data_IF_995774487624
#
_entry.id   IF_995774487624
#
_cell.length_a   1.000
_cell.length_b   1.000
_cell.length_c   1.000
_cell.angle_alpha   90.00
_cell.angle_beta   90.00
_cell.angle_gamma   90.00
#
_symmetry.space_group_name_H-M   'P 1'
#
loop_
_entity.id
_entity.type
_entity.pdbx_description
1 polymer ?
#
# COMPACT_ATOMS: atom_id res chain seq x y z
N UNK A 1 52.62 -14.09 -1.30
CA UNK A 1 51.36 -12.89 -1.39
C UNK A 1 50.37 -13.47 -1.44
N UNK A 2 49.67 -13.39 0.02
CA UNK A 2 47.88 -14.13 0.31
C UNK A 2 47.16 -12.64 -0.35
N UNK A 3 46.41 -13.47 -1.20
CA UNK A 3 45.72 -12.13 -1.97
C UNK A 3 43.98 -12.22 -0.84
N UNK A 4 43.76 -11.19 -0.06
CA UNK A 4 42.64 -11.19 0.41
C UNK A 4 41.60 -10.11 -0.06
N UNK A 5 41.20 -11.01 -0.82
CA UNK A 5 39.75 -10.28 -1.62
C UNK A 5 38.69 -10.41 -0.68
N UNK A 6 38.93 -9.36 0.08
CA UNK A 6 37.66 -9.04 0.68
C UNK A 6 36.42 -9.20 -0.48
N UNK A 7 35.62 -9.99 -0.22
CA UNK A 7 34.36 -10.46 -1.19
C UNK A 7 33.26 -9.40 0.10
N UNK A 8 33.34 -8.28 -0.32
CA UNK A 8 32.13 -7.39 0.66
C UNK A 8 31.08 -7.44 0.57
N UNK A 9 30.12 -7.94 1.54
CA UNK A 9 29.19 -8.89 1.57
C UNK A 9 27.82 -8.05 0.32
N UNK A 10 27.34 -8.45 -0.18
CA UNK A 10 26.62 -8.57 -1.28
C UNK A 10 25.57 -8.26 -0.17
N UNK A 11 24.85 -7.48 0.04
CA UNK A 11 23.44 -8.16 0.41
C UNK A 11 22.71 -7.87 -0.81
N UNK A 12 22.08 -8.79 -0.81
CA UNK A 12 21.05 -9.32 -2.08
C UNK A 12 20.00 -8.78 -1.00
N UNK A 13 19.16 -7.91 -1.35
CA UNK A 13 18.03 -7.57 -0.84
C UNK A 13 17.33 -8.33 -1.59
N UNK A 14 16.23 -8.84 -1.17
CA UNK A 14 15.24 -10.14 -1.76
C UNK A 14 13.84 -9.02 -1.68
N UNK A 15 12.73 -9.28 -2.20
CA UNK A 15 10.94 -9.02 -2.09
C UNK A 15 10.91 -9.26 -0.41
N UNK A 16 11.61 -10.44 0.23
CA UNK A 16 10.96 -10.85 1.29
C UNK A 16 11.51 -9.45 2.51
N UNK A 17 12.88 -9.38 2.29
CA UNK A 17 13.39 -8.37 2.71
C UNK A 17 12.95 -6.78 3.37
N UNK A 18 12.30 -6.71 1.78
CA UNK A 18 11.83 -5.52 1.41
C UNK A 18 10.52 -5.46 2.37
N UNK A 19 9.67 -6.60 1.85
CA UNK A 19 8.10 -6.25 2.41
C UNK A 19 8.46 -6.29 3.80
N UNK A 20 9.49 -7.17 4.56
CA UNK A 20 9.43 -6.90 6.45
C UNK A 20 9.55 -5.85 6.53
N UNK A 21 10.98 -5.13 5.80
CA UNK A 21 10.99 -3.74 6.40
C UNK A 21 10.11 -2.73 5.78
N UNK A 22 9.41 -2.80 5.10
CA UNK A 22 7.71 -1.83 4.40
C UNK A 22 7.32 -2.09 5.66
N UNK A 23 6.67 -3.35 5.95
CA UNK A 23 5.96 -3.46 7.32
C UNK A 23 5.91 -3.39 8.68
N UNK A 24 7.67 -2.93 8.61
CA UNK A 24 8.00 -2.16 10.10
C UNK A 24 7.66 -0.93 9.95
N UNK A 25 7.98 -0.05 8.67
CA UNK A 25 8.29 1.16 8.48
C UNK A 25 6.35 1.65 8.68
N UNK A 26 5.25 1.17 8.12
CA UNK A 26 3.94 1.14 8.12
C UNK A 26 3.68 0.80 9.16
N UNK A 27 3.97 -0.04 9.98
CA UNK A 27 3.56 0.18 11.20
C UNK A 27 3.58 1.28 12.32
N UNK A 28 5.42 1.73 12.48
CA UNK A 28 5.83 2.72 13.28
C UNK A 28 4.95 4.17 12.29
N UNK A 29 4.85 4.06 11.19
CA UNK A 29 3.54 4.85 11.24
C UNK A 29 2.50 5.51 11.40
N UNK A 30 1.75 3.89 11.34
CA UNK A 30 0.49 3.63 11.65
C UNK A 30 0.48 4.32 13.28
N UNK A 31 1.37 3.90 14.04
CA UNK A 31 1.56 4.45 15.18
C UNK A 31 1.65 5.66 15.87
N UNK A 32 2.50 6.47 15.32
CA UNK A 32 2.99 7.94 15.06
C UNK A 32 1.63 8.54 14.95
N UNK A 33 1.00 8.17 13.82
CA UNK A 33 -0.10 8.68 13.80
C UNK A 33 -1.32 8.52 14.13
N UNK A 34 -1.56 7.67 14.84
CA UNK A 34 -2.16 7.56 15.81
C UNK A 34 -2.18 7.99 16.90
N UNK A 35 -0.85 8.39 17.35
CA UNK A 35 -0.38 9.03 18.53
C UNK A 35 -1.14 10.80 17.76
N UNK A 36 -0.42 11.28 16.75
CA UNK A 36 -1.08 13.07 16.11
C UNK A 36 -2.64 12.99 16.43
N UNK A 37 -3.17 11.62 15.96
CA UNK A 37 -4.80 12.12 15.95
C UNK A 37 -5.30 11.89 17.13
N UNK A 38 -4.93 11.53 18.46
CA UNK A 38 -5.12 11.87 19.13
C UNK A 38 -5.04 12.84 20.32
N UNK A 39 -3.54 13.71 19.62
CA UNK A 39 -3.47 14.95 20.51
C UNK A 39 -3.79 16.29 19.47
N UNK A 40 -3.53 16.00 17.97
CA UNK A 40 -3.77 17.23 17.43
C UNK A 40 -5.15 16.98 16.76
N UNK A 41 -6.59 17.04 17.02
CA UNK A 41 -7.84 17.20 16.74
C UNK A 41 -8.06 18.02 15.83
N UNK A 42 -7.69 19.19 15.82
CA UNK A 42 -7.90 20.49 15.44
C UNK A 42 -7.60 20.75 13.99
N UNK A 43 -6.40 19.65 13.06
CA UNK A 43 -6.51 19.34 12.02
C UNK A 43 -7.08 18.32 11.01
N UNK A 44 -8.14 19.08 10.48
CA UNK A 44 -8.59 18.10 9.22
C UNK A 44 -8.18 17.28 8.36
N UNK A 45 -8.22 16.21 8.26
CA UNK A 45 -7.31 15.12 7.56
C UNK A 45 -6.58 13.87 7.96
N UNK A 46 -6.09 14.72 9.46
CA UNK A 46 -5.06 13.54 10.05
C UNK A 46 -5.56 12.17 9.96
N UNK A 47 -7.65 11.96 10.58
CA UNK A 47 -7.79 10.78 10.53
C UNK A 47 -7.95 10.04 9.13
N UNK A 48 -8.29 10.47 8.07
CA UNK A 48 -8.32 9.38 6.44
C UNK A 48 -6.22 9.35 6.71
N UNK A 49 -5.44 10.32 7.36
CA UNK A 49 -4.12 9.59 6.98
C UNK A 49 -3.66 8.33 7.42
N UNK A 50 -4.68 8.60 8.99
CA UNK A 50 -4.12 7.20 9.93
C UNK A 50 -5.13 6.03 9.30
N UNK A 51 -6.36 5.81 8.44
CA UNK A 51 -6.73 4.84 8.13
C UNK A 51 -6.44 5.00 6.42
N UNK A 52 -5.42 5.42 5.87
CA UNK A 52 -5.05 5.14 4.68
C UNK A 52 -3.12 4.49 5.10
N UNK A 53 -2.81 5.31 5.81
CA UNK A 53 -1.57 4.35 6.35
C UNK A 53 -1.75 2.61 7.10
N UNK A 54 -3.07 2.84 7.39
CA UNK A 54 -3.27 1.42 8.24
C UNK A 54 -3.46 0.65 7.43
N UNK A 55 -3.77 0.96 6.04
CA UNK A 55 -5.02 0.36 4.91
C UNK A 55 -3.58 -0.39 4.21
N UNK A 56 -2.38 0.73 4.04
CA UNK A 56 -1.78 0.27 3.58
C UNK A 56 -0.42 -0.52 4.42
N UNK A 57 -0.20 -0.56 5.31
CA UNK A 57 0.45 -1.15 6.24
C UNK A 57 -0.20 -2.70 6.04
N UNK A 58 -1.62 -3.08 6.25
CA UNK A 58 -2.31 -4.45 5.90
C UNK A 58 -1.93 -4.75 4.73
N UNK A 59 -2.00 -3.79 3.91
CA UNK A 59 -1.50 -4.74 2.16
C UNK A 59 -0.16 -4.59 2.20
N UNK A 60 0.82 -4.12 2.63
CA UNK A 60 1.99 -4.76 2.97
C UNK A 60 2.75 -6.26 3.92
N UNK A 61 1.78 -6.27 4.75
CA UNK A 61 1.95 -7.57 5.60
C UNK A 61 1.35 -8.41 4.93
N UNK A 62 0.30 -8.32 4.49
CA UNK A 62 -0.35 -9.52 3.34
C UNK A 62 -0.09 -9.71 2.57
N UNK A 63 0.93 -9.28 1.85
CA UNK A 63 1.69 -9.31 -0.03
C UNK A 63 1.98 -11.06 0.31
N UNK A 64 3.13 -11.12 1.22
CA UNK A 64 4.13 -12.27 1.41
C UNK A 64 3.38 -13.38 2.08
N UNK A 65 1.95 -13.04 2.15
CA UNK A 65 1.35 -14.30 2.67
C UNK A 65 0.58 -15.24 1.55
N UNK A 66 0.72 -14.97 0.27
CA UNK A 66 0.52 -15.79 -1.00
C UNK A 66 1.36 -17.09 -1.16
N UNK A 67 2.04 -16.88 -0.23
CA UNK A 67 3.26 -18.81 -0.24
C UNK A 67 2.37 -19.31 0.72
N UNK A 68 1.73 -19.14 1.94
CA UNK A 68 0.84 -19.89 2.88
C UNK A 68 -0.45 -20.18 2.29
N UNK A 69 -1.17 -21.26 1.80
CA UNK A 69 -2.03 -21.55 1.28
C UNK A 69 -3.71 -21.31 2.17
N UNK A 70 -3.53 -21.10 3.37
CA UNK A 70 -4.53 -21.31 4.26
C UNK A 70 -4.46 -19.58 4.35
N UNK A 71 -3.95 -18.88 4.14
CA UNK A 71 -4.01 -16.85 4.20
C UNK A 71 -3.67 -16.25 2.80
N UNK A 72 -3.52 -17.13 1.72
CA UNK A 72 -3.94 -16.90 0.81
C UNK A 72 -4.69 -15.73 0.28
N UNK A 73 -5.84 -15.65 0.43
CA UNK A 73 -6.90 -14.84 0.86
C UNK A 73 -6.82 -12.93 0.96
N UNK A 74 -5.80 -13.15 1.92
CA UNK A 74 -5.03 -11.60 2.32
C UNK A 74 -4.27 -11.69 1.50
N UNK A 75 -3.42 -12.05 0.60
CA UNK A 75 -2.70 -11.77 -0.16
C UNK A 75 -3.57 -11.37 -1.15
N UNK A 76 -4.88 -11.53 -1.42
CA UNK A 76 -5.12 -11.71 -3.07
C UNK A 76 -6.03 -9.90 -2.93
N UNK A 77 -6.41 -9.71 -1.67
CA UNK A 77 -6.99 -7.95 -1.13
C UNK A 77 -5.89 -7.24 -1.26
N UNK A 78 -4.24 -7.75 -0.67
CA UNK A 78 -3.64 -6.68 -0.31
C UNK A 78 -3.49 -5.43 -1.06
N UNK A 79 -3.63 -5.73 -2.23
CA UNK A 79 -3.22 -4.52 -3.40
C UNK A 79 -4.44 -3.50 -3.51
N UNK A 80 -5.95 -4.14 -3.50
CA UNK A 80 -6.92 -3.29 -3.29
C UNK A 80 -6.78 -2.88 -2.15
N UNK A 81 -5.90 -3.03 -0.92
CA UNK A 81 -5.93 -2.13 0.67
C UNK A 81 -4.98 -1.42 0.78
N UNK A 82 -3.99 -1.40 -0.47
CA UNK A 82 -2.60 -0.41 -0.89
C UNK A 82 -3.58 0.61 -1.69
N UNK A 83 -4.10 0.48 -2.56
CA UNK A 83 -5.00 1.42 -3.70
C UNK A 83 -5.88 2.62 -2.85
N UNK A 84 -7.14 1.75 -1.86
CA UNK A 84 -7.43 1.97 -1.15
C UNK A 84 -6.80 2.91 0.36
N UNK A 85 -5.50 2.36 0.43
CA UNK A 85 -4.86 3.37 1.71
C UNK A 85 -4.24 4.81 0.56
N UNK A 86 -4.46 4.68 -0.80
CA UNK A 86 -3.94 5.55 -1.66
C UNK A 86 -4.68 6.61 -1.55
N UNK A 87 -5.99 6.64 -1.72
CA UNK A 87 -6.97 7.21 -1.66
C UNK A 87 -7.46 8.03 -0.66
N UNK A 88 -7.32 6.94 0.51
CA UNK A 88 -7.60 7.60 1.72
C UNK A 88 -6.39 8.96 2.01
N UNK A 89 -4.82 8.63 1.57
CA UNK A 89 -3.97 9.31 2.00
C UNK A 89 -4.09 10.92 1.41
N UNK A 90 -4.68 10.86 -0.54
CA UNK A 90 -5.30 12.04 -0.97
C UNK A 90 -6.42 12.66 -0.63
N UNK A 91 -7.29 12.12 -0.03
CA UNK A 91 -8.67 12.77 0.86
C UNK A 91 -7.87 13.08 1.83
N UNK A 92 -6.99 12.95 2.42
CA UNK A 92 -6.35 13.24 3.97
C UNK A 92 -5.33 14.59 3.13
N UNK A 93 -5.02 14.68 2.20
CA UNK A 93 -4.16 15.87 1.99
C UNK A 93 -4.96 16.95 1.08
N UNK A 94 -6.14 16.61 0.75
CA UNK A 94 -7.29 17.29 0.13
C UNK A 94 -7.60 18.42 1.18
N UNK A 95 -8.45 17.68 2.25
CA UNK A 95 -8.34 18.08 3.58
C UNK A 95 -8.13 19.19 4.71
N UNK A 96 -6.54 18.62 4.67
CA UNK A 96 -5.42 18.95 5.03
C UNK A 96 -5.21 20.58 4.66
N UNK A 97 -4.96 20.85 3.29
CA UNK A 97 -5.01 22.13 2.58
C UNK A 97 -6.67 22.88 2.68
N UNK A 98 -7.43 22.33 3.11
CA UNK A 98 -8.77 22.86 2.77
C UNK A 98 -9.13 22.98 1.53
N UNK A 99 -8.99 21.90 0.65
CA UNK A 99 -9.46 21.76 -0.72
C UNK A 99 -10.77 20.38 -0.79
N UNK A 100 -11.80 20.95 -1.43
CA UNK A 100 -12.90 19.68 -2.00
C UNK A 100 -12.23 18.69 -2.55
N UNK A 101 -12.54 17.63 -2.27
CA UNK A 101 -12.20 16.37 -2.77
C UNK A 101 -13.49 15.73 -3.61
N UNK A 102 -13.54 15.22 -4.82
CA UNK A 102 -15.00 14.78 -5.70
C UNK A 102 -14.67 13.05 -5.18
N UNK A 103 -15.30 12.63 -4.37
CA UNK A 103 -15.38 11.49 -3.99
C UNK A 103 -16.12 10.29 -4.99
N UNK A 104 -17.13 10.83 -5.85
CA UNK A 104 -17.50 9.85 -6.72
C UNK A 104 -16.48 9.91 -8.14
N UNK A 105 -15.76 10.97 -8.49
CA UNK A 105 -14.32 10.88 -9.18
C UNK A 105 -13.21 9.42 -8.22
N UNK A 106 -13.27 9.63 -7.01
CA UNK A 106 -12.22 8.88 -6.13
C UNK A 106 -12.66 7.54 -5.97
N UNK A 107 -14.76 7.43 -5.85
CA UNK A 107 -14.86 6.33 -5.46
C UNK A 107 -15.21 5.52 -7.46
N UNK A 108 -15.37 6.25 -8.26
CA UNK A 108 -14.91 5.35 -10.04
C UNK A 108 -14.24 4.66 -10.00
N UNK A 109 -13.16 5.34 -9.72
CA UNK A 109 -11.56 4.83 -9.59
C UNK A 109 -11.26 4.07 -9.12
N UNK A 110 -11.50 4.10 -8.23
CA UNK A 110 -11.89 2.41 -7.14
C UNK A 110 -12.07 1.70 -7.59
N UNK A 111 -13.69 1.57 -8.03
CA UNK A 111 -14.60 0.90 -8.74
C UNK A 111 -13.88 0.19 -9.83
N UNK A 112 -13.30 0.96 -11.01
CA UNK A 112 -12.72 0.64 -12.03
C UNK A 112 -11.64 -0.03 -11.88
N UNK A 113 -10.60 0.13 -11.12
CA UNK A 113 -9.51 -0.49 -10.37
C UNK A 113 -9.82 -1.38 -10.08
N UNK A 114 -10.84 -1.93 -9.24
CA UNK A 114 -11.12 -3.46 -8.30
C UNK A 114 -11.72 -3.95 -9.66
N UNK A 115 -12.57 -3.56 -10.56
CA UNK A 115 -13.07 -4.63 -11.73
C UNK A 115 -12.07 -4.71 -12.52
N UNK A 116 -10.89 -4.18 -12.84
CA UNK A 116 -10.13 -4.77 -13.65
C UNK A 116 -8.95 -5.68 -13.22
N UNK A 117 -8.70 -5.41 -11.34
CA UNK A 117 -7.69 -6.19 -11.35
C UNK A 117 -7.98 -7.36 -10.82
N UNK A 118 -9.35 -7.83 -10.19
CA UNK A 118 -10.08 -9.09 -10.55
C UNK A 118 -10.29 -9.19 -11.86
N UNK A 119 -10.58 -9.11 -12.55
CA UNK A 119 -10.48 -9.21 -14.20
C UNK A 119 -9.56 -10.45 -14.07
N UNK A 120 -8.03 -9.23 -14.31
CA UNK A 120 -6.79 -9.98 -14.62
C UNK A 120 -6.46 -10.98 -13.50
N UNK A 121 -7.26 -11.41 -12.47
CA UNK A 121 -6.78 -12.41 -11.38
C UNK A 121 -7.18 -13.22 -11.73
N UNK A 122 -8.93 -13.40 -11.58
CA UNK A 122 -9.42 -14.39 -12.17
C UNK A 122 -9.73 -14.95 -13.32
N UNK A 123 -10.17 -14.35 -14.26
CA UNK A 123 -10.07 -14.71 -15.83
C UNK A 123 -8.91 -14.92 -16.70
N UNK A 124 -7.65 -13.89 -16.80
CA UNK A 124 -6.43 -13.74 -17.40
C UNK A 124 -5.39 -14.32 -16.68
N UNK A 125 -5.27 -14.82 -15.70
CA UNK A 125 -4.98 -15.05 -14.68
C UNK A 125 -3.47 -14.33 -14.97
N UNK A 126 -3.52 -13.05 -15.61
CA UNK A 126 -1.99 -11.97 -15.56
C UNK A 126 -1.22 -11.81 -14.57
N UNK A 127 -0.28 -11.66 -14.22
CA UNK A 127 0.48 -10.79 -13.07
C UNK A 127 1.04 -9.08 -13.84
N UNK A 128 1.40 -9.51 -14.79
CA UNK A 128 1.89 -7.99 -15.54
C UNK A 128 0.47 -7.16 -15.74
N UNK A 129 -0.77 -7.66 -16.22
CA UNK A 129 -1.64 -6.67 -16.63
C UNK A 129 -2.26 -6.47 -14.81
N UNK A 130 -2.23 -7.18 -14.12
CA UNK A 130 -2.69 -7.20 -12.90
C UNK A 130 -1.50 -5.25 -12.01
N UNK A 131 -0.25 -6.06 -12.33
CA UNK A 131 0.73 -4.98 -12.23
C UNK A 131 0.36 -3.51 -12.72
N UNK A 132 0.60 -3.76 -13.67
CA UNK A 132 0.16 -2.07 -14.60
C UNK A 132 -1.42 -1.53 -14.20
N UNK A 133 -2.30 -2.38 -14.47
CA UNK A 133 -3.36 -1.38 -13.61
C UNK A 133 -3.32 -1.04 -12.01
N UNK A 134 -2.40 -1.34 -11.29
CA UNK A 134 -2.10 -1.49 -9.43
C UNK A 134 -1.53 0.23 -10.47
N UNK A 135 -0.37 0.52 -10.75
CA UNK A 135 0.60 1.64 -11.24
C UNK A 135 0.02 2.55 -11.82
N UNK A 136 -1.21 2.02 -13.21
CA UNK A 136 -1.86 3.22 -13.66
C UNK A 136 -2.60 3.91 -12.87
N UNK A 137 -3.54 2.96 -11.92
CA UNK A 137 -4.41 3.83 -10.77
C UNK A 137 -3.90 4.21 -9.85
N UNK A 138 -2.50 4.05 -9.20
CA UNK A 138 -1.71 4.65 -8.47
C UNK A 138 -1.28 6.48 -8.97
N UNK A 139 -1.11 6.03 -10.55
CA UNK A 139 -0.73 7.56 -11.43
C UNK A 139 -1.27 8.30 -11.35
N UNK A 140 -2.72 8.23 -11.45
CA UNK A 140 -3.77 8.90 -11.42
C UNK A 140 -4.78 9.36 -10.38
N UNK A 141 -4.51 8.59 -8.70
CA UNK A 141 -4.46 9.36 -7.84
C UNK A 141 -3.88 10.81 -7.49
#
# INVERSE_FOLDING_TARGET
MKNYRKEGLIIKLDVQTLAFILSIIFITQVIALSVQYRMNKTYDGIGWWLLGSSLMALGVIFMPLLTVKSLEIFARIANVLMVLGQICLYIGIMRFLDKKENRWILSSVFAVFVFFYYYFMFINNDISARTVVINATLAII
#
